data_IF_376906840327
#
_entry.id   IF_376906840327
#
_cell.length_a   1.000
_cell.length_b   1.000
_cell.length_c   1.000
_cell.angle_alpha   90.00
_cell.angle_beta   90.00
_cell.angle_gamma   90.00
#
_symmetry.space_group_name_H-M   'P 1'
#
loop_
_entity.id
_entity.type
_entity.pdbx_description
1 polymer ?
#
# COMPACT_ATOMS: atom_id res chain seq x y z
N UNK A 1 7.58 -2.29 4.50
CA UNK A 1 6.67 -2.95 5.56
C UNK A 1 5.62 -1.33 4.96
N UNK A 2 4.19 -2.18 4.77
CA UNK A 2 2.91 -1.07 4.39
C UNK A 2 1.69 -1.26 5.23
N UNK A 3 1.50 0.42 5.70
CA UNK A 3 0.23 0.53 5.98
C UNK A 3 -0.74 1.30 5.61
N UNK A 4 -2.35 1.69 5.79
CA UNK A 4 -3.42 1.85 5.60
C UNK A 4 -3.72 2.87 6.14
N UNK A 5 -4.01 4.13 6.39
CA UNK A 5 -5.08 5.30 7.38
C UNK A 5 -5.67 5.84 6.79
N UNK A 6 -6.75 6.20 7.34
CA UNK A 6 -7.14 7.70 7.74
C UNK A 6 -7.40 8.40 8.41
N UNK A 7 -5.78 8.68 8.63
CA UNK A 7 -5.69 9.89 9.19
C UNK A 7 -5.38 11.14 8.26
N UNK A 8 -5.51 12.35 9.19
CA UNK A 8 -5.69 13.63 8.84
C UNK A 8 -3.64 14.00 8.90
N UNK A 9 -3.16 13.14 9.93
CA UNK A 9 -1.81 13.97 10.15
C UNK A 9 -1.00 12.91 8.82
N UNK A 10 0.97 13.28 9.17
CA UNK A 10 1.18 12.87 8.28
C UNK A 10 2.45 11.67 8.86
N UNK A 11 2.34 10.50 8.50
CA UNK A 11 3.16 9.29 8.09
C UNK A 11 4.84 9.43 8.46
N UNK A 12 5.32 11.22 8.24
CA UNK A 12 6.61 10.86 7.96
C UNK A 12 7.50 9.91 9.68
N UNK A 13 8.71 9.20 9.06
CA UNK A 13 9.06 9.20 7.76
C UNK A 13 8.94 8.56 7.05
N UNK A 14 8.05 7.43 7.23
CA UNK A 14 7.51 6.19 6.25
C UNK A 14 6.76 7.82 4.64
N UNK A 15 7.15 6.65 3.86
CA UNK A 15 7.18 7.44 2.24
C UNK A 15 5.54 7.20 1.93
N UNK A 16 4.74 8.37 1.82
CA UNK A 16 3.75 8.73 1.60
C UNK A 16 3.58 8.19 0.10
N UNK A 17 2.87 6.58 0.16
CA UNK A 17 2.92 5.92 -1.80
C UNK A 17 1.72 6.70 -2.22
N UNK A 18 0.52 6.85 -1.70
CA UNK A 18 -0.45 7.37 -2.25
C UNK A 18 -1.50 8.37 -1.07
N UNK A 19 -2.24 9.33 -2.10
CA UNK A 19 -2.51 9.96 -1.04
C UNK A 19 -4.14 10.30 -1.73
N UNK A 20 -5.07 9.43 -1.05
CA UNK A 20 -6.42 9.63 -1.66
C UNK A 20 -7.71 10.52 -0.81
N UNK A 21 -8.53 10.94 -0.95
CA UNK A 21 -9.35 11.44 -0.09
C UNK A 21 -9.47 11.15 1.82
N UNK A 22 -9.97 9.74 1.26
CA UNK A 22 -10.78 8.79 2.61
C UNK A 22 -9.32 8.36 3.12
N UNK A 23 -8.20 7.70 2.71
CA UNK A 23 -7.36 6.62 2.86
C UNK A 23 -6.16 7.63 2.24
N UNK A 24 -4.93 7.34 3.17
CA UNK A 24 -3.31 7.16 2.61
C UNK A 24 -2.68 5.94 2.71
N UNK A 25 -1.79 5.50 2.37
CA UNK A 25 -0.72 4.70 2.65
C UNK A 25 0.21 5.01 2.48
N UNK A 26 1.24 4.11 3.24
CA UNK A 26 2.76 4.82 3.67
C UNK A 26 3.31 3.42 3.30
N UNK A 27 4.67 3.97 2.86
CA UNK A 27 5.58 2.75 2.95
C UNK A 27 6.82 2.35 4.08
N UNK A 28 7.27 1.64 4.92
CA UNK A 28 8.59 2.04 5.66
C UNK A 28 9.33 0.83 5.55
N UNK A 29 10.41 1.48 5.10
CA UNK A 29 11.60 0.58 5.23
C UNK A 29 12.10 -0.79 6.53
N UNK A 30 11.99 0.14 7.79
CA UNK A 30 12.08 -1.01 8.81
C UNK A 30 10.89 -0.45 10.05
N UNK A 31 11.26 -1.50 11.28
CA UNK A 31 9.72 -1.06 11.92
C UNK A 31 10.20 0.12 12.88
N UNK A 32 11.59 0.79 12.91
CA UNK A 32 11.87 2.17 13.60
C UNK A 32 10.71 3.10 12.58
N UNK A 33 11.05 2.97 11.57
CA UNK A 33 10.37 3.91 10.62
C UNK A 33 9.01 3.99 10.30
N UNK A 34 8.18 2.74 10.78
CA UNK A 34 6.99 2.11 11.16
C UNK A 34 6.56 3.34 12.31
N UNK A 35 7.50 2.52 13.49
CA UNK A 35 6.92 3.09 14.86
C UNK A 35 6.88 4.70 14.81
N UNK A 36 8.06 5.15 14.63
CA UNK A 36 7.83 6.66 14.05
C UNK A 36 6.54 7.41 13.51
N UNK A 37 6.57 6.88 12.48
CA UNK A 37 5.69 7.18 11.78
C UNK A 37 3.41 6.85 12.29
N UNK A 38 4.01 5.53 13.06
CA UNK A 38 2.79 6.15 13.60
C UNK A 38 2.44 7.07 14.80
N UNK A 39 3.66 6.84 15.64
CA UNK A 39 3.64 8.11 16.73
C UNK A 39 3.21 9.87 16.21
N UNK A 40 3.85 9.82 15.28
CA UNK A 40 3.85 11.47 14.49
C UNK A 40 2.44 10.96 14.15
N UNK A 41 1.50 10.59 13.60
CA UNK A 41 0.15 10.21 13.29
C UNK A 41 -0.93 10.16 14.79
N UNK A 42 -0.34 10.27 15.50
CA UNK A 42 -0.86 9.94 16.71
C UNK A 42 -0.91 11.86 17.41
N UNK A 43 0.24 12.11 17.02
CA UNK A 43 0.35 13.21 17.35
C UNK A 43 -0.59 14.53 17.05
N UNK A 44 -0.68 14.11 15.50
CA UNK A 44 -1.50 15.03 14.70
C UNK A 44 -3.09 14.69 14.73
N UNK A 45 -3.37 13.48 15.15
CA UNK A 45 -5.01 13.06 15.07
C UNK A 45 -4.86 11.84 16.51
N UNK A 46 -6.09 12.05 17.48
CA UNK A 46 -6.25 10.70 17.84
C UNK A 46 -6.76 9.61 17.72
N UNK A 47 -7.52 10.28 16.63
CA UNK A 47 -8.95 9.13 16.52
C UNK A 47 -9.07 8.83 14.89
N UNK A 48 -8.33 7.81 14.77
CA UNK A 48 -7.87 7.53 13.15
C UNK A 48 -8.05 5.98 13.40
N UNK A 49 -7.73 5.39 12.31
CA UNK A 49 -7.91 3.47 11.83
C UNK A 49 -6.58 3.02 10.61
N UNK A 50 -6.35 2.38 11.32
CA UNK A 50 -4.81 1.65 10.94
C UNK A 50 -5.31 0.19 10.20
N UNK A 51 -4.78 0.15 8.98
CA UNK A 51 -5.11 -1.19 8.53
C UNK A 51 -3.75 -2.06 7.65
N UNK A 52 -3.67 -3.18 7.73
CA UNK A 52 -2.55 -3.69 6.88
C UNK A 52 -3.05 -3.95 5.08
N UNK A 53 -2.01 -4.53 4.54
CA UNK A 53 -2.03 -4.22 3.25
C UNK A 53 -3.24 -5.36 2.35
N UNK A 54 -3.47 -6.49 3.84
CA UNK A 54 -4.83 -7.35 3.77
C UNK A 54 -6.53 -7.20 4.23
N UNK A 55 -6.14 -5.77 4.91
CA UNK A 55 -7.53 -5.25 5.42
C UNK A 55 -7.40 -5.76 7.06
N UNK A 56 -6.71 -6.48 7.48
CA UNK A 56 -6.85 -6.64 9.24
C UNK A 56 -6.52 -5.05 9.76
N UNK A 57 -7.28 -4.40 10.52
CA UNK A 57 -7.24 -3.38 11.53
C UNK A 57 -6.11 -3.52 12.51
N UNK A 58 -5.41 -2.78 12.62
CA UNK A 58 -4.53 -3.20 13.64
C UNK A 58 -4.31 -2.11 14.71
N UNK A 59 -4.23 -2.25 15.87
CA UNK A 59 -3.86 -1.69 17.14
C UNK A 59 -2.25 -1.22 17.42
N UNK A 60 -2.06 -0.22 17.04
CA UNK A 60 -0.47 0.32 17.67
C UNK A 60 -0.83 0.24 19.36
N UNK A 61 0.92 -0.41 19.77
CA UNK A 61 1.76 -0.14 19.42
C UNK A 61 2.24 -1.95 18.69
N UNK A 62 1.44 -2.95 19.13
CA UNK A 62 1.53 -4.42 19.63
C UNK A 62 2.23 -5.33 18.01
N UNK A 63 2.13 -5.04 16.82
CA UNK A 63 3.08 -6.23 16.04
C UNK A 63 2.83 -5.56 14.64
N UNK A 64 4.21 -5.07 14.67
CA UNK A 64 4.72 -4.90 13.17
C UNK A 64 5.02 -5.74 12.33
N UNK A 65 5.09 -6.74 12.98
CA UNK A 65 4.98 -7.80 11.54
C UNK A 65 4.28 -8.02 10.61
N UNK A 66 2.70 -7.63 11.25
CA UNK A 66 1.68 -7.38 10.31
C UNK A 66 1.39 -6.72 9.50
N UNK A 67 2.37 -5.67 9.54
CA UNK A 67 2.80 -4.51 7.98
C UNK A 67 3.35 -4.84 7.14
N UNK A 68 3.90 -6.65 7.27
CA UNK A 68 5.06 -7.12 6.35
C UNK A 68 4.36 -7.69 5.73
N UNK A 69 4.70 -7.45 4.04
CA UNK A 69 3.90 -8.18 2.88
C UNK A 69 5.21 -8.98 2.69
N UNK A 70 4.12 -10.63 2.22
CA UNK A 70 5.09 -11.97 2.48
C UNK A 70 4.91 -12.60 0.76
N UNK A 71 3.74 -12.20 0.12
CA UNK A 71 3.30 -12.55 -1.27
C UNK A 71 4.22 -11.88 -2.03
N UNK A 72 4.65 -13.38 -2.97
CA UNK A 72 5.10 -13.03 -4.55
C UNK A 72 4.40 -13.03 -5.30
N UNK A 73 4.36 -12.60 -6.48
CA UNK A 73 3.43 -12.72 -7.66
C UNK A 73 4.17 -12.94 -9.23
N UNK A 74 3.76 -13.41 -9.61
CA UNK A 74 4.01 -13.90 -10.78
C UNK A 74 3.08 -12.69 -12.27
N UNK A 75 1.62 -12.72 -11.81
CA UNK A 75 0.85 -11.92 -12.47
C UNK A 75 0.31 -11.32 -11.08
N UNK A 76 -1.00 -10.32 -11.79
CA UNK A 76 -1.76 -9.15 -10.45
C UNK A 76 -2.64 -8.64 -11.91
N UNK A 77 -4.03 -7.92 -11.36
CA UNK A 77 -4.61 -7.25 -11.56
C UNK A 77 -4.59 -5.96 -10.93
N UNK A 78 -4.60 -4.94 -11.28
CA UNK A 78 -4.54 -3.66 -10.19
C UNK A 78 -5.20 -2.51 -10.96
N UNK A 79 -4.84 -1.23 -9.69
CA UNK A 79 -5.72 0.02 -10.29
C UNK A 79 -4.65 0.73 -10.18
N UNK A 80 -3.74 1.62 -11.41
CA UNK A 80 -2.80 2.41 -10.58
C UNK A 80 -3.33 3.93 -10.76
N UNK A 81 -2.96 4.62 -9.36
CA UNK A 81 -3.11 5.66 -9.05
C UNK A 81 -2.09 6.97 -9.59
N UNK A 82 -0.62 6.22 -9.39
CA UNK A 82 0.30 7.41 -9.92
C UNK A 82 0.78 6.87 -11.35
N UNK A 83 0.03 7.31 -12.47
CA UNK A 83 0.29 6.87 -13.93
C UNK A 83 2.00 7.03 -14.28
N UNK A 84 2.64 8.28 -13.49
CA UNK A 84 4.04 8.06 -13.30
C UNK A 84 4.81 7.08 -13.25
N UNK A 85 4.59 5.87 -12.38
CA UNK A 85 5.32 4.81 -12.23
C UNK A 85 4.49 3.66 -13.27
N UNK A 86 3.94 3.94 -14.31
CA UNK A 86 3.70 2.92 -15.53
C UNK A 86 5.12 2.24 -16.19
N UNK A 87 6.35 3.35 -16.37
CA UNK A 87 7.23 3.44 -16.79
C UNK A 87 8.03 2.27 -16.25
N UNK A 88 8.38 2.21 -14.92
CA UNK A 88 8.63 1.50 -14.05
C UNK A 88 7.75 -0.39 -13.84
N UNK A 89 6.55 -0.08 -13.86
CA UNK A 89 5.72 -1.56 -14.06
C UNK A 89 6.31 -1.79 -15.58
N UNK A 90 6.56 -1.57 -16.47
CA UNK A 90 7.05 -2.00 -17.70
C UNK A 90 7.81 -2.46 -17.72
N UNK A 91 9.19 -2.08 -17.41
CA UNK A 91 10.46 -2.61 -16.89
C UNK A 91 10.45 -3.96 -16.41
N UNK A 92 9.91 -3.73 -15.34
CA UNK A 92 9.96 -5.46 -14.77
C UNK A 92 8.64 -6.12 -14.87
N UNK A 93 7.93 -6.06 -15.66
CA UNK A 93 6.96 -6.39 -16.85
C UNK A 93 7.16 -7.57 -18.14
N UNK A 94 6.74 -8.68 -17.94
CA UNK A 94 6.92 -9.35 -19.46
C UNK A 94 5.78 -8.52 -20.19
N UNK A 95 4.99 -8.79 -19.80
CA UNK A 95 3.17 -8.10 -20.16
C UNK A 95 2.49 -7.31 -19.57
N UNK A 96 2.09 -6.09 -20.17
CA UNK A 96 0.87 -5.14 -19.55
C UNK A 96 0.43 -4.64 -20.34
N UNK A 97 -1.24 -4.89 -19.86
CA UNK A 97 -2.69 -4.46 -20.57
C UNK A 97 -2.68 -3.53 -19.44
N UNK A 98 -2.92 -2.02 -20.03
CA UNK A 98 -3.72 -1.20 -19.29
C UNK A 98 -4.56 -0.72 -20.15
N UNK A 99 -5.68 -0.34 -19.38
CA UNK A 99 -7.03 0.01 -20.07
C UNK A 99 -7.47 1.11 -19.24
N UNK A 100 -7.12 2.37 -19.03
CA UNK A 100 -7.73 3.80 -18.62
C UNK A 100 -6.36 3.59 -17.51
N UNK A 101 -6.98 3.42 -15.91
CA UNK A 101 -6.35 3.22 -14.89
C UNK A 101 -6.15 1.67 -14.39
N UNK A 102 -6.99 0.80 -15.03
CA UNK A 102 -6.63 -0.47 -14.89
C UNK A 102 -5.49 -1.33 -15.36
N UNK A 103 -4.90 -2.37 -14.92
CA UNK A 103 -3.88 -2.95 -15.45
C UNK A 103 -4.00 -4.59 -14.84
N UNK A 104 -3.39 -5.07 -15.87
CA UNK A 104 -3.38 -6.54 -15.65
C UNK A 104 -1.82 -6.89 -16.49
N UNK A 105 -1.00 -7.80 -15.48
CA UNK A 105 0.37 -7.36 -15.47
C UNK A 105 0.92 -8.47 -15.30
N UNK A 106 1.68 -9.57 -16.54
CA UNK A 106 2.64 -10.32 -16.07
C UNK A 106 4.25 -9.96 -15.93
N UNK A 107 4.26 -10.44 -14.75
CA UNK A 107 5.75 -10.11 -14.20
C UNK A 107 7.25 -11.17 -15.25
N UNK A 108 8.12 -10.16 -15.28
CA UNK A 108 9.53 -11.42 -15.90
C UNK A 108 9.84 -12.49 -14.75
N UNK A 109 9.89 -12.20 -13.45
CA UNK A 109 10.29 -12.84 -12.60
C UNK A 109 9.26 -12.37 -11.43
N UNK A 110 9.21 -13.61 -10.94
CA UNK A 110 8.66 -13.49 -9.26
C UNK A 110 9.12 -12.24 -8.27
N UNK A 111 8.32 -11.21 -8.40
CA UNK A 111 8.22 -10.49 -7.59
C UNK A 111 7.65 -10.09 -6.28
N UNK A 112 8.14 -9.78 -5.37
CA UNK A 112 7.37 -8.77 -3.58
C UNK A 112 6.16 -8.65 -4.18
N UNK A 113 5.08 -8.62 -3.60
CA UNK A 113 3.52 -7.24 -3.60
C UNK A 113 4.39 -6.35 -3.33
N UNK A 114 5.18 -6.11 -2.05
CA UNK A 114 5.61 -4.71 -1.76
C UNK A 114 6.27 -4.13 -3.26
N UNK A 115 6.69 -4.47 -3.50
CA UNK A 115 7.45 -3.50 -4.58
C UNK A 115 6.48 -2.84 -5.79
N UNK A 116 4.95 -3.95 -6.18
CA UNK A 116 3.49 -3.34 -6.42
C UNK A 116 3.18 -1.91 -6.26
N UNK A 117 2.80 -2.54 -4.73
CA UNK A 117 2.25 -1.41 -3.61
C UNK A 117 3.05 -0.02 -3.60
N UNK A 118 4.11 -0.28 -3.31
CA UNK A 118 5.38 1.17 -3.64
C UNK A 118 5.39 1.48 -4.84
N UNK A 119 4.89 1.47 -5.71
CA UNK A 119 4.75 1.97 -6.80
C UNK A 119 3.13 2.63 -6.88
N UNK A 120 2.34 2.92 -5.83
CA UNK A 120 1.16 3.58 -5.78
C UNK A 120 -0.16 2.54 -7.09
N UNK A 121 0.04 1.31 -6.95
CA UNK A 121 -0.43 0.48 -7.56
C UNK A 121 -1.49 -0.22 -6.62
N UNK A 122 -2.42 -0.20 -6.30
CA UNK A 122 -3.28 -1.28 -6.08
C UNK A 122 -3.90 -2.46 -6.55
N UNK A 123 -3.40 -3.64 -5.82
CA UNK A 123 -3.97 -4.69 -6.31
C UNK A 123 -4.82 -5.15 -5.73
N UNK A 124 -5.58 -5.78 -7.10
CA UNK A 124 -7.19 -6.15 -6.69
C UNK A 124 -7.36 -7.62 -6.62
N UNK A 125 -5.91 -8.33 -7.18
CA UNK A 125 -5.92 -9.98 -7.45
C UNK A 125 -4.19 -10.26 -7.44
N UNK A 126 -3.84 -11.16 -6.70
CA UNK A 126 -4.02 -12.10 -5.53
C UNK A 126 -4.53 -11.40 -4.56
N UNK A 127 -3.61 -9.98 -4.10
CA UNK A 127 -3.97 -9.13 -2.84
C UNK A 127 -5.24 -8.34 -3.07
N UNK A 128 -6.08 -8.38 -2.05
CA UNK A 128 -7.28 -6.99 -2.33
C UNK A 128 -6.94 -6.21 -1.11
N UNK A 129 -6.49 -4.73 -1.29
CA UNK A 129 -6.66 -3.86 -0.77
C UNK A 129 -7.58 -3.69 0.16
N UNK A 130 -7.93 -3.14 1.36
CA UNK A 130 -9.15 -2.77 1.87
C UNK A 130 -9.91 -1.52 1.26
N UNK A 131 -10.98 -1.65 0.72
CA UNK A 131 -11.83 -0.94 -0.30
C UNK A 131 -11.49 0.30 0.54
N UNK A 132 -11.17 1.72 -0.23
CA UNK A 132 -10.89 3.05 -0.39
C UNK A 132 -12.59 3.66 -0.02
N UNK A 133 -13.57 3.11 -0.92
CA UNK A 133 -14.70 3.19 -0.02
C UNK A 133 -14.96 3.08 1.16
N UNK A 134 -15.00 3.31 2.29
CA UNK A 134 -14.70 3.16 3.60
C UNK A 134 -15.86 2.01 3.67
N UNK A 135 -15.64 1.11 4.52
CA UNK A 135 -16.50 0.00 5.08
C UNK A 135 -17.06 0.91 6.39
N UNK A 136 -18.58 1.31 5.95
CA UNK A 136 -19.69 1.03 6.30
C UNK A 136 -19.79 -0.30 6.96
N UNK A 137 -19.41 -0.85 8.40
CA UNK A 137 -19.31 -1.39 9.18
C UNK A 137 -20.68 -1.36 9.19
#
# INVERSE_FOLDING_TARGET
>A
MIYITDSKGEGSPCLKVYDGNVLKWYYCNDERELFSSLINLLKGEKNFRIYNVYGKRIYIPHEPREFVVKEGLEEFEGVIYDLSKVLTLIKISKEVNLHKRFVKVKLKDKVNAEEILKLGIRIVKPIQLPSLYGSRE
#
